data_IF_123468635455
#
_entry.id   IF_123468635455
#
_cell.length_a   1.000
_cell.length_b   1.000
_cell.length_c   1.000
_cell.angle_alpha   90.00
_cell.angle_beta   90.00
_cell.angle_gamma   90.00
#
_symmetry.space_group_name_H-M   'P 1'
#
loop_
_entity.id
_entity.type
_entity.pdbx_description
1 polymer ?
#
# COMPACT_ATOMS: atom_id res chain seq x y z
N UNK A 1 -12.04 15.17 0.24
CA UNK A 1 -11.14 15.13 -1.21
C UNK A 1 -11.16 13.54 -1.01
N UNK A 2 -11.17 13.38 -2.43
CA UNK A 2 -10.82 12.40 -3.14
C UNK A 2 -8.91 12.04 -2.82
N UNK A 3 -8.55 10.94 -2.24
CA UNK A 3 -7.19 10.84 -2.17
C UNK A 3 -6.80 10.81 -3.24
N UNK A 4 -5.58 10.65 -4.16
CA UNK A 4 -4.82 10.07 -4.94
C UNK A 4 -4.14 9.08 -4.33
N UNK A 5 -4.04 7.80 -4.86
CA UNK A 5 -2.88 7.23 -4.33
C UNK A 5 -1.36 7.55 -4.31
N UNK A 6 -0.98 8.43 -4.61
CA UNK A 6 0.04 9.08 -5.02
C UNK A 6 0.56 10.02 -3.82
N UNK A 7 -0.90 10.15 -3.21
CA UNK A 7 -0.66 11.41 -1.82
C UNK A 7 0.31 10.67 -0.64
N UNK A 8 -0.33 9.20 -0.98
CA UNK A 8 -0.15 8.02 0.29
C UNK A 8 1.76 7.81 -0.24
N UNK A 9 2.48 8.16 -1.34
CA UNK A 9 4.17 7.33 -1.88
C UNK A 9 4.96 8.30 -1.00
N UNK A 10 4.87 9.77 -0.78
CA UNK A 10 5.16 10.09 -0.55
C UNK A 10 6.15 10.89 -1.87
N UNK A 11 7.59 11.28 -1.07
CA UNK A 11 8.33 12.28 -2.24
C UNK A 11 9.72 11.13 -2.95
N UNK A 12 10.02 9.86 -1.68
CA UNK A 12 10.74 9.18 -2.91
C UNK A 12 10.42 8.30 -3.78
N UNK A 13 10.67 6.88 -3.58
CA UNK A 13 10.47 5.80 -4.07
C UNK A 13 8.75 5.50 -4.07
N UNK A 14 8.24 5.32 -2.21
CA UNK A 14 7.23 4.73 -2.30
C UNK A 14 7.11 4.95 -0.31
N UNK A 15 5.64 4.86 -0.10
CA UNK A 15 6.15 4.98 1.59
C UNK A 15 5.18 3.24 1.68
N UNK A 16 5.42 2.76 2.93
CA UNK A 16 4.88 1.61 3.62
C UNK A 16 4.10 1.53 4.70
N UNK A 17 2.52 1.31 4.76
CA UNK A 17 1.36 1.35 5.91
C UNK A 17 1.47 0.01 6.33
N UNK A 18 1.35 0.18 7.70
CA UNK A 18 1.67 -1.70 8.50
C UNK A 18 -0.08 -1.13 9.34
N UNK A 19 -0.78 -2.51 9.02
CA UNK A 19 -1.63 -2.60 9.82
C UNK A 19 -1.31 -2.61 11.44
N UNK A 20 -2.13 -1.63 12.18
CA UNK A 20 -2.27 -2.10 13.78
C UNK A 20 -2.19 -3.42 13.86
N UNK A 21 -1.17 -3.63 15.02
CA UNK A 21 -0.73 -5.23 15.61
C UNK A 21 -2.03 -6.14 15.53
N UNK A 22 -1.84 -6.76 14.57
CA UNK A 22 -2.90 -8.59 14.53
C UNK A 22 -2.27 -9.73 14.79
N UNK A 23 -2.71 -10.56 15.56
CA UNK A 23 -2.01 -11.16 16.34
C UNK A 23 -0.96 -12.22 15.46
N UNK A 24 -1.69 -12.29 13.96
CA UNK A 24 -1.15 -13.74 13.25
C UNK A 24 -0.61 -13.59 11.99
N UNK A 25 -1.24 -11.52 11.60
CA UNK A 25 -0.55 -11.88 10.06
C UNK A 25 0.26 -10.22 10.10
N UNK A 26 0.83 -9.77 9.23
CA UNK A 26 1.46 -8.66 8.86
C UNK A 26 1.47 -8.10 7.30
N UNK A 27 0.44 -7.19 7.98
CA UNK A 27 -0.70 -6.81 6.77
C UNK A 27 0.27 -5.48 6.20
N UNK A 28 0.65 -5.15 4.75
CA UNK A 28 1.25 -3.70 4.92
C UNK A 28 0.73 -3.44 3.46
N UNK A 29 0.44 -2.01 3.08
CA UNK A 29 -0.54 -1.36 2.27
C UNK A 29 0.88 -0.68 1.82
N UNK A 30 1.94 -0.61 0.63
CA UNK A 30 2.60 0.16 0.08
C UNK A 30 2.05 1.10 -1.32
N UNK A 31 2.73 2.57 -1.06
CA UNK A 31 1.82 3.53 -2.25
C UNK A 31 3.46 3.92 -2.92
N UNK A 32 3.12 3.67 -4.46
CA UNK A 32 4.40 4.03 -5.01
C UNK A 32 3.72 5.12 -5.68
N UNK A 33 4.67 6.34 -5.77
CA UNK A 33 5.30 7.52 -6.77
C UNK A 33 4.47 7.47 -8.04
N UNK A 34 4.11 6.60 -8.43
CA UNK A 34 3.17 6.29 -10.35
C UNK A 34 2.00 5.74 -9.78
N UNK A 35 1.73 6.17 -8.72
CA UNK A 35 0.10 5.88 -8.07
C UNK A 35 -0.23 4.41 -7.65
N UNK A 36 0.78 3.28 -8.16
CA UNK A 36 0.36 1.71 -7.67
C UNK A 36 0.38 1.77 -6.42
N UNK A 37 -0.24 0.72 -6.16
CA UNK A 37 -0.44 0.13 -4.70
C UNK A 37 -0.35 -0.99 -4.98
N UNK A 38 0.45 -1.80 -3.91
CA UNK A 38 0.77 -3.33 -3.21
C UNK A 38 0.30 -3.52 -1.75
N UNK A 39 0.12 -4.76 -2.29
CA UNK A 39 -0.57 -5.38 -0.71
C UNK A 39 0.28 -6.57 -0.29
N UNK A 40 0.87 -6.78 0.79
CA UNK A 40 1.39 -7.86 0.91
C UNK A 40 1.09 -7.91 2.20
N UNK A 41 1.12 -9.34 2.63
CA UNK A 41 0.90 -10.30 3.73
C UNK A 41 1.85 -11.10 4.19
N UNK A 42 2.10 -11.29 5.49
CA UNK A 42 2.88 -11.75 6.00
C UNK A 42 2.64 -12.66 7.24
N UNK A 43 3.33 -13.98 7.33
CA UNK A 43 2.55 -14.59 8.75
C UNK A 43 3.61 -13.93 9.97
N UNK A 44 3.70 -14.15 10.92
CA UNK A 44 4.41 -13.55 12.09
C UNK A 44 4.57 -15.34 12.80
N UNK A 45 5.82 -15.17 13.61
CA UNK A 45 6.61 -16.33 13.83
C UNK A 45 8.38 -16.56 13.40
N UNK A 46 8.41 -17.79 13.60
CA UNK A 46 9.77 -18.04 13.89
C UNK A 46 10.15 -18.43 12.39
N UNK A 47 9.40 -19.10 11.19
CA UNK A 47 9.42 -18.45 9.65
C UNK A 47 8.37 -17.66 9.02
N UNK A 48 8.32 -16.72 9.57
CA UNK A 48 7.46 -15.67 8.66
C UNK A 48 8.25 -15.57 7.21
N UNK A 49 6.43 -15.44 6.53
CA UNK A 49 6.98 -15.69 4.69
C UNK A 49 5.75 -14.38 4.45
N UNK A 50 6.52 -14.24 3.00
CA UNK A 50 4.87 -13.78 2.50
C UNK A 50 4.42 -14.95 2.01
N UNK A 51 3.01 -14.41 2.74
CA UNK A 51 1.25 -15.47 2.03
C UNK A 51 1.06 -15.29 0.54
N UNK A 52 0.54 -14.12 0.46
CA UNK A 52 0.30 -13.49 -0.78
C UNK A 52 0.82 -12.24 -0.99
N UNK A 53 0.21 -11.63 -2.06
CA UNK A 53 0.69 -10.08 -2.58
C UNK A 53 0.12 -9.41 -3.64
N UNK A 54 -0.36 -8.30 -3.67
CA UNK A 54 -2.06 -7.93 -4.81
C UNK A 54 -1.35 -6.46 -5.53
N UNK A 55 -1.15 -6.69 -6.45
CA UNK A 55 -1.49 -5.28 -7.21
C UNK A 55 -2.25 -4.30 -7.20
N UNK A 56 -2.41 -2.84 -7.34
CA UNK A 56 -3.55 -1.92 -7.74
C UNK A 56 -3.25 -1.60 -8.59
N UNK A 57 -4.20 -0.59 -9.37
CA UNK A 57 -3.60 0.64 -10.53
C UNK A 57 -3.85 1.90 -9.56
N UNK A 58 -4.18 1.84 -8.21
CA UNK A 58 -4.52 2.78 -7.84
C UNK A 58 -5.97 3.28 -6.79
N UNK A 59 -6.40 4.44 -6.56
CA UNK A 59 -7.93 4.41 -5.90
C UNK A 59 -8.92 4.99 -7.02
N UNK A 60 -10.01 4.70 -6.89
CA UNK A 60 -11.17 5.77 -7.59
C UNK A 60 -11.55 7.18 -6.71
N UNK A 61 -12.43 7.40 -6.83
CA UNK A 61 -12.99 9.07 -6.29
C UNK A 61 -13.41 8.90 -5.03
N UNK A 62 -13.92 7.57 -4.68
CA UNK A 62 -14.53 7.32 -3.28
C UNK A 62 -13.25 6.40 -2.19
N UNK A 63 -12.34 6.14 -2.94
CA UNK A 63 -11.39 5.47 -2.18
C UNK A 63 -11.15 4.10 -2.17
N UNK A 64 -11.72 3.73 -3.28
CA UNK A 64 -11.87 2.06 -2.95
C UNK A 64 -10.34 1.80 -3.82
N UNK A 65 -10.04 0.62 -3.71
CA UNK A 65 -8.91 0.48 -4.01
C UNK A 65 -8.87 -0.61 -5.35
N UNK A 66 -8.31 -0.14 -6.60
CA UNK A 66 -8.53 -0.70 -7.81
C UNK A 66 -7.64 -2.12 -7.28
N UNK A 67 -7.57 -3.24 -7.20
CA UNK A 67 -6.91 -4.37 -7.38
C UNK A 67 -7.13 -4.78 -8.92
N UNK A 68 -5.78 -5.14 -9.57
CA UNK A 68 -5.35 -5.49 -10.55
C UNK A 68 -6.16 -7.17 -10.98
N UNK A 69 -5.72 -8.27 -9.92
CA UNK A 69 -6.61 -9.41 -9.81
C UNK A 69 -6.35 -10.07 -8.28
N UNK A 70 -8.00 -10.81 -7.63
CA UNK A 70 -8.06 -11.20 -6.50
C UNK A 70 -7.59 -12.87 -6.82
N UNK A 71 -7.15 -12.46 -5.64
CA UNK A 71 -6.86 -14.58 -4.92
C UNK A 71 -8.01 -15.40 -5.19
N UNK A 72 -7.76 -16.48 -5.70
CA UNK A 72 -9.10 -17.54 -5.15
C UNK A 72 -9.46 -17.68 -4.47
N UNK A 73 -8.62 -18.12 -3.41
CA UNK A 73 -9.73 -18.44 -2.22
C UNK A 73 -10.49 -17.41 -1.29
N UNK A 74 -11.16 -17.63 -0.82
CA UNK A 74 -12.19 -16.75 -0.02
C UNK A 74 -11.70 -16.29 1.30
N UNK A 75 -10.90 -16.88 2.04
CA UNK A 75 -9.93 -16.44 2.98
C UNK A 75 -9.03 -15.57 2.74
N UNK A 76 -8.33 -15.62 1.83
CA UNK A 76 -7.81 -14.41 1.48
C UNK A 76 -8.45 -13.32 0.87
N UNK A 77 -9.69 -13.89 -0.02
CA UNK A 77 -9.95 -12.04 -0.21
C UNK A 77 -10.83 -11.59 0.86
N UNK A 78 -10.90 -12.19 2.27
CA UNK A 78 -11.20 -11.01 3.47
C UNK A 78 -10.48 -10.61 4.00
N UNK A 79 -9.37 -10.64 3.87
CA UNK A 79 -8.31 -10.25 3.99
C UNK A 79 -7.80 -8.88 3.32
N UNK A 80 -8.31 -9.02 1.98
CA UNK A 80 -8.17 -7.93 0.92
C UNK A 80 -8.25 -6.07 1.60
N UNK A 81 -7.48 -4.92 2.31
CA UNK A 81 -8.57 -3.57 1.86
C UNK A 81 -9.22 -3.42 0.90
N UNK A 82 -10.00 -2.81 1.12
CA UNK A 82 -11.22 -2.76 -0.12
C UNK A 82 -11.29 -0.99 -0.44
N UNK A 83 -11.67 -0.29 0.43
CA UNK A 83 -11.61 1.07 0.39
C UNK A 83 -11.12 1.96 1.96
N UNK A 84 -10.14 2.71 1.67
CA UNK A 84 -9.83 3.99 2.56
C UNK A 84 -11.03 4.68 2.98
N UNK A 85 -11.08 4.50 4.10
CA UNK A 85 -12.28 5.18 4.56
C UNK A 85 -12.34 6.57 5.36
N UNK A 86 -10.78 6.88 5.56
CA UNK A 86 -10.25 7.53 6.55
C UNK A 86 -9.22 8.10 6.42
N UNK A 87 -8.19 9.01 6.02
CA UNK A 87 -7.40 9.77 6.34
C UNK A 87 -6.67 10.54 7.86
N UNK A 88 -6.14 10.11 8.56
CA UNK A 88 -5.78 10.58 9.40
C UNK A 88 -4.44 10.94 9.84
N UNK A 89 -4.22 11.63 10.59
CA UNK A 89 -2.57 11.86 11.23
C UNK A 89 -1.64 13.05 10.14
N UNK A 90 -2.38 13.62 9.24
CA UNK A 90 -1.98 14.22 8.30
C UNK A 90 -1.48 13.06 6.67
N UNK A 91 -2.09 12.33 6.57
CA UNK A 91 -1.66 11.05 5.96
C UNK A 91 -1.01 10.38 6.60
N UNK A 92 -0.60 10.16 7.76
CA UNK A 92 0.63 9.21 8.20
C UNK A 92 -0.15 8.07 9.02
N UNK A 93 -1.47 7.89 9.18
CA UNK A 93 -2.68 6.74 9.61
C UNK A 93 -3.74 6.55 8.59
N UNK A 94 -4.33 5.57 8.38
CA UNK A 94 -5.08 5.10 7.54
C UNK A 94 -6.37 4.36 7.94
N UNK A 95 -7.71 5.03 8.20
CA UNK A 95 -8.85 4.04 8.28
C UNK A 95 -9.21 3.82 6.91
N UNK A 96 -9.41 1.80 6.80
CA UNK A 96 -9.51 1.13 5.80
C UNK A 96 -10.80 0.34 6.26
N UNK A 97 -11.71 0.19 5.25
CA UNK A 97 -12.92 -0.82 5.34
C UNK A 97 -13.97 0.08 6.99
N UNK A 98 -13.62 0.54 7.38
CA UNK A 98 -13.82 1.26 8.36
C UNK A 98 -13.40 0.68 9.58
N UNK A 99 -12.80 -0.11 9.66
CA UNK A 99 -11.88 -0.78 10.69
C UNK A 99 -11.75 0.18 11.57
N UNK A 100 -11.84 -0.84 13.47
CA UNK A 100 -11.20 0.10 13.91
C UNK A 100 -9.55 0.32 14.08
N UNK A 101 -8.91 -1.26 13.60
CA UNK A 101 -7.10 -0.85 13.09
C UNK A 101 -6.82 -0.09 12.13
N UNK A 102 -6.02 0.60 12.37
CA UNK A 102 -5.18 1.48 11.30
C UNK A 102 -4.24 0.78 10.70
N UNK A 103 -4.18 1.67 9.68
CA UNK A 103 -2.59 1.07 8.44
C UNK A 103 -1.60 2.36 8.72
N UNK A 104 -0.82 2.28 9.90
CA UNK A 104 -0.12 3.38 10.14
C UNK A 104 1.42 3.35 9.22
N UNK A 105 1.97 4.50 8.67
CA UNK A 105 3.28 4.45 8.08
C UNK A 105 4.30 4.45 8.84
N UNK A 106 5.15 3.45 8.67
CA UNK A 106 5.92 2.98 9.16
C UNK A 106 7.83 3.10 8.37
N UNK A 107 6.88 3.06 7.09
CA UNK A 107 8.73 3.53 6.48
C UNK A 107 8.49 4.47 5.16
N UNK A 108 9.44 5.24 4.68
CA UNK A 108 9.66 5.87 3.60
C UNK A 108 11.09 5.18 2.50
N UNK A 109 10.73 5.02 1.52
CA UNK A 109 11.87 4.04 0.81
C UNK A 109 11.98 4.89 -0.43
N UNK A 110 13.77 4.88 -0.95
CA UNK A 110 14.14 5.75 -2.28
C UNK A 110 14.58 4.50 -3.05
N UNK A 111 14.00 3.14 -2.90
CA UNK A 111 13.62 2.22 -4.00
C UNK A 111 13.32 0.72 -3.14
N UNK A 112 12.81 0.11 -4.12
CA UNK A 112 12.16 -0.94 -4.23
C UNK A 112 12.24 -2.62 -4.80
N UNK A 113 13.70 -2.44 -5.10
CA UNK A 113 14.07 -3.40 -6.35
C UNK A 113 13.16 -4.89 -6.07
N UNK A 114 12.42 -5.07 -5.08
CA UNK A 114 11.99 -6.44 -5.30
C UNK A 114 10.75 -6.67 -5.83
N UNK A 115 10.22 -5.05 -6.33
CA UNK A 115 8.71 -4.93 -6.73
C UNK A 115 8.99 -4.11 -7.95
N UNK A 116 10.12 -4.29 -8.51
CA UNK A 116 10.85 -3.75 -9.69
C UNK A 116 10.47 -1.97 -9.69
N UNK A 117 10.85 -1.06 -8.53
CA UNK A 117 11.30 0.01 -8.12
C UNK A 117 12.47 -0.26 -7.66
N UNK A 118 13.53 -0.34 -9.03
CA UNK A 118 15.41 0.22 -8.59
C UNK A 118 15.59 1.22 -8.97
N UNK A 119 16.40 1.81 -8.38
CA UNK A 119 16.95 3.55 -8.66
C UNK A 119 16.51 3.93 -10.58
N UNK A 120 17.06 3.35 -11.07
CA UNK A 120 16.54 3.84 -12.65
C UNK A 120 15.36 4.23 -13.01
N UNK A 121 14.42 3.38 -12.68
CA UNK A 121 13.01 3.30 -12.65
C UNK A 121 12.64 4.61 -11.73
N UNK A 122 13.00 5.02 -10.51
CA UNK A 122 12.81 5.58 -9.71
C UNK A 122 13.14 7.42 -10.17
N UNK A 123 14.41 7.08 -10.86
CA UNK A 123 14.71 8.50 -11.36
C UNK A 123 14.09 9.11 -12.55
N UNK A 124 13.78 7.80 -13.43
CA UNK A 124 12.91 8.63 -14.96
C UNK A 124 10.92 8.74 -14.02
N UNK A 125 10.66 8.31 -13.34
CA UNK A 125 9.48 8.40 -12.64
C UNK A 125 9.46 10.20 -11.66
N UNK A 126 10.66 10.03 -10.85
CA UNK A 126 10.83 11.66 -10.18
C UNK A 126 10.92 12.37 -11.21
N UNK A 127 11.27 12.46 -13.14
CA UNK A 127 11.86 13.36 -13.81
C UNK A 127 10.17 13.70 -14.29
N UNK A 128 9.43 13.04 -14.71
CA UNK A 128 8.45 12.68 -14.68
C UNK A 128 7.17 13.77 -14.17
N UNK A 129 7.28 13.56 -12.89
CA UNK A 129 6.43 14.32 -11.68
C UNK A 129 6.92 16.10 -11.85
N UNK A 130 8.34 16.18 -12.11
CA UNK A 130 8.67 17.50 -12.06
C UNK A 130 8.09 18.10 -13.03
N UNK A 131 7.80 17.70 -14.51
CA UNK A 131 7.41 18.23 -15.61
C UNK A 131 6.35 18.65 -15.32
N UNK A 132 5.31 18.89 -14.43
CA UNK A 132 4.09 18.97 -14.61
C UNK A 132 3.94 20.08 -12.99
#
# INVERSE_FOLDING_TARGET
MAANAVDFAGTLCGCRYEKELETHFRDCLLFYIDGRIRFERYCYGEAACLVFSLWANGLDETGKILWVKEPEFEVDQKAIPRVITDVQENGTALQVDNQRKRYVKTEEFDEDKPNGYGRFKVFLLRRKLKKH
#
